data_IF_399783084442
#
_entry.id   IF_399783084442
#
_cell.length_a   1.000
_cell.length_b   1.000
_cell.length_c   1.000
_cell.angle_alpha   90.00
_cell.angle_beta   90.00
_cell.angle_gamma   90.00
#
_symmetry.space_group_name_H-M   'P 1'
#
loop_
_entity.id
_entity.type
_entity.pdbx_description
1 polymer ?
#
# COMPACT_ATOMS: atom_id res chain seq x y z
N UNK A 1 30.42 17.34 11.98
CA UNK A 1 30.80 15.94 11.57
C UNK A 1 31.59 16.10 10.86
N UNK A 2 31.93 14.79 10.41
CA UNK A 2 33.13 14.83 9.26
C UNK A 2 32.22 14.06 7.93
N UNK A 3 32.82 14.62 6.97
CA UNK A 3 32.24 14.50 5.33
C UNK A 3 31.88 12.94 5.58
N UNK A 4 32.97 11.89 6.09
CA UNK A 4 32.58 10.46 5.68
C UNK A 4 31.31 10.07 6.93
N UNK A 5 31.30 10.48 8.11
CA UNK A 5 30.43 10.27 8.82
C UNK A 5 28.43 11.02 8.13
N UNK A 6 29.12 11.81 7.35
CA UNK A 6 27.72 12.54 7.08
C UNK A 6 27.36 11.31 5.72
N UNK A 7 28.25 11.09 4.69
CA UNK A 7 28.21 9.96 3.95
C UNK A 7 27.52 8.35 4.15
N UNK A 8 28.32 8.51 5.07
CA UNK A 8 27.45 7.08 6.19
C UNK A 8 26.06 7.44 6.77
N UNK A 9 26.27 8.18 6.59
CA UNK A 9 24.12 8.64 7.44
C UNK A 9 23.22 8.74 6.31
N UNK A 10 23.97 9.32 5.40
CA UNK A 10 22.54 9.15 3.95
C UNK A 10 22.81 7.82 3.45
N UNK A 11 24.09 6.88 3.35
CA UNK A 11 23.93 5.97 2.53
C UNK A 11 22.64 5.10 3.54
N UNK A 12 22.72 5.30 5.04
CA UNK A 12 22.06 4.51 5.27
C UNK A 12 20.59 4.63 5.62
N UNK A 13 20.67 5.87 5.21
CA UNK A 13 19.32 6.40 4.83
C UNK A 13 18.41 5.83 3.60
N UNK A 14 19.67 6.02 2.30
CA UNK A 14 19.31 5.80 0.93
C UNK A 14 18.63 4.06 1.02
N UNK A 15 19.54 3.18 2.04
CA UNK A 15 18.92 1.83 1.79
C UNK A 15 18.06 0.92 2.84
N UNK A 16 17.58 2.48 4.06
CA UNK A 16 16.33 1.67 4.50
C UNK A 16 15.05 2.71 3.66
N UNK A 17 15.27 3.43 2.80
CA UNK A 17 14.39 3.95 1.60
C UNK A 17 13.96 3.17 1.04
N UNK A 18 15.24 2.12 0.21
CA UNK A 18 14.82 0.73 -0.52
C UNK A 18 13.95 -0.08 0.01
N UNK A 19 14.95 -0.40 0.90
CA UNK A 19 14.08 -1.56 1.84
C UNK A 19 12.57 -1.36 1.68
N UNK A 20 12.15 0.03 2.53
CA UNK A 20 10.95 0.53 2.77
C UNK A 20 10.35 -0.12 1.55
N UNK A 21 10.37 0.40 0.29
CA UNK A 21 10.01 0.38 -0.76
C UNK A 21 9.72 -0.69 -1.31
N UNK A 22 10.79 -1.58 -1.69
CA UNK A 22 10.29 -3.21 -1.93
C UNK A 22 9.88 -3.98 -1.34
N UNK A 23 10.01 -3.54 0.58
CA UNK A 23 8.99 -4.27 1.08
C UNK A 23 7.35 -4.05 0.76
N UNK A 24 7.28 -2.93 0.78
CA UNK A 24 5.98 -2.31 0.26
C UNK A 24 5.08 -2.76 -1.08
N UNK A 25 6.35 -3.01 -1.61
CA UNK A 25 5.72 -2.92 -3.10
C UNK A 25 5.65 -5.14 -2.97
N UNK A 26 6.25 -5.58 -2.45
CA UNK A 26 5.70 -7.19 -2.26
C UNK A 26 4.59 -7.35 -1.29
N UNK A 27 4.43 -6.53 -0.61
CA UNK A 27 2.83 -6.04 0.55
C UNK A 27 1.90 -5.83 -0.38
N UNK A 28 1.89 -4.60 -1.04
CA UNK A 28 1.12 -4.52 -2.07
C UNK A 28 0.48 -5.22 -3.07
N UNK A 29 1.90 -6.00 -3.87
CA UNK A 29 0.81 -7.11 -4.59
C UNK A 29 0.19 -8.62 -3.87
N UNK A 30 0.40 -8.82 -2.70
CA UNK A 30 0.40 -10.00 -1.79
C UNK A 30 -1.65 -9.66 -1.69
N UNK A 31 -1.13 -8.26 -1.26
CA UNK A 31 -2.89 -7.82 -0.66
C UNK A 31 -3.79 -7.66 -2.04
N UNK A 32 -3.36 -6.75 -2.69
CA UNK A 32 -3.56 -6.92 -4.53
C UNK A 32 -4.42 -8.59 -4.68
N UNK A 33 -3.06 -9.23 -4.66
CA UNK A 33 -3.93 -10.97 -5.21
C UNK A 33 -4.83 -11.04 -4.91
N UNK A 34 -5.25 -10.76 -3.71
CA UNK A 34 -5.72 -11.95 -2.37
C UNK A 34 -7.44 -10.75 -2.69
N UNK A 35 -7.37 -9.54 -3.15
CA UNK A 35 -8.57 -8.16 -3.17
C UNK A 35 -9.09 -9.06 -4.48
N UNK A 36 -8.16 -9.45 -5.72
CA UNK A 36 -8.30 -10.03 -6.84
C UNK A 36 -8.74 -11.46 -6.72
N UNK A 37 -8.29 -12.40 -5.98
CA UNK A 37 -8.68 -13.62 -5.80
C UNK A 37 -9.93 -14.21 -4.63
N UNK A 38 -10.13 -13.56 -3.71
CA UNK A 38 -11.15 -13.54 -2.55
C UNK A 38 -12.24 -12.58 -2.30
N UNK A 39 -13.04 -13.26 -1.80
CA UNK A 39 -14.39 -12.34 -1.70
C UNK A 39 -14.46 -12.30 -0.13
N UNK A 40 -14.65 -12.64 1.18
CA UNK A 40 -14.44 -12.47 2.53
C UNK A 40 -14.97 -11.86 2.97
N UNK A 41 -15.46 -11.32 3.90
CA UNK A 41 -15.27 -9.46 4.31
C UNK A 41 -14.16 -9.11 5.19
N UNK A 42 -13.00 -9.71 5.07
CA UNK A 42 -11.44 -9.51 5.42
C UNK A 42 -11.08 -8.93 4.37
N UNK A 43 -11.08 -9.44 3.41
CA UNK A 43 -10.83 -9.00 2.06
C UNK A 43 -11.44 -7.81 1.49
N UNK A 44 -12.70 -7.32 1.63
CA UNK A 44 -13.79 -6.33 1.57
C UNK A 44 -12.74 -5.13 2.36
N UNK A 45 -12.26 -5.45 3.34
CA UNK A 45 -11.18 -4.48 4.23
C UNK A 45 -9.77 -4.19 2.99
N UNK A 46 -9.29 -5.28 2.75
CA UNK A 46 -8.47 -5.10 2.31
C UNK A 46 -8.93 -4.16 0.63
N UNK A 47 -9.21 -4.43 0.31
CA UNK A 47 -9.64 -3.68 -1.06
C UNK A 47 -9.96 -2.72 -0.41
N UNK A 48 -11.06 -1.96 0.21
CA UNK A 48 -10.94 -0.39 1.11
C UNK A 48 -9.22 0.16 0.92
N UNK A 49 -8.15 -0.42 1.82
CA UNK A 49 -7.62 -0.29 2.18
C UNK A 49 -6.23 0.00 1.25
N UNK A 50 -6.38 -0.83 -0.11
CA UNK A 50 -5.84 -0.56 -1.30
C UNK A 50 -6.49 0.68 -2.03
N UNK A 51 -7.68 0.86 -2.60
CA UNK A 51 -8.53 2.11 -2.92
C UNK A 51 -8.08 3.38 -2.14
N UNK A 52 -7.92 3.18 -0.75
CA UNK A 52 -6.93 4.59 -0.27
C UNK A 52 -5.84 5.03 -0.17
N UNK A 53 -4.77 3.79 -0.85
CA UNK A 53 -3.53 4.15 -1.22
C UNK A 53 -3.41 4.44 -3.15
N UNK A 54 -4.46 4.07 -3.23
CA UNK A 54 -4.36 4.50 -4.77
C UNK A 54 -5.10 5.98 -4.51
N UNK A 55 -5.98 5.89 -4.10
CA UNK A 55 -7.09 8.14 -3.81
C UNK A 55 -7.14 8.30 -2.51
N UNK A 56 -6.50 8.59 -1.78
CA UNK A 56 -6.98 8.67 -0.58
C UNK A 56 -7.72 9.69 -0.13
N UNK A 57 -8.03 10.61 -1.02
CA UNK A 57 -8.89 11.29 -1.07
C UNK A 57 -10.52 10.95 -1.73
N UNK A 58 -10.72 9.72 -2.38
CA UNK A 58 -11.71 9.26 -2.61
C UNK A 58 -12.18 8.17 -1.83
N UNK A 59 -10.95 7.56 -1.27
CA UNK A 59 -11.54 6.02 -0.89
C UNK A 59 -10.96 6.96 0.72
N UNK A 60 -11.83 6.72 2.01
CA UNK A 60 -10.77 6.65 3.42
C UNK A 60 -10.90 5.41 3.68
N UNK A 61 -9.59 5.63 4.44
CA UNK A 61 -9.69 4.16 5.45
C UNK A 61 -9.28 4.43 6.99
N UNK A 62 -9.91 3.64 7.39
CA UNK A 62 -10.39 3.64 8.67
C UNK A 62 -9.46 2.97 9.71
N UNK A 63 -7.98 3.52 10.50
CA UNK A 63 -7.23 2.78 10.98
C UNK A 63 -7.42 1.42 11.92
N UNK A 64 -8.42 1.73 12.35
CA UNK A 64 -8.89 0.67 13.23
C UNK A 64 -9.13 -0.84 12.27
N UNK A 65 -9.31 -0.50 11.40
CA UNK A 65 -9.46 -2.12 10.54
C UNK A 65 -8.03 -2.78 10.49
N UNK A 66 -7.20 -2.30 11.03
CA UNK A 66 -5.87 -2.75 11.05
C UNK A 66 -5.91 -4.03 12.39
N UNK A 67 -6.99 -3.45 13.24
CA UNK A 67 -7.12 -5.02 14.24
C UNK A 67 -8.18 -5.73 13.84
N UNK A 68 -8.98 -5.44 12.40
CA UNK A 68 -10.17 -6.24 12.37
C UNK A 68 -9.73 -7.32 11.11
N UNK A 69 -8.38 -6.98 10.78
CA UNK A 69 -7.63 -8.28 10.22
C UNK A 69 -6.86 -9.42 10.53
N UNK A 70 -6.68 -10.56 9.90
CA UNK A 70 -5.55 -11.08 10.22
C UNK A 70 -4.33 -10.93 10.62
N UNK A 71 -3.30 -10.58 11.54
CA UNK A 71 -1.87 -10.54 11.64
C UNK A 71 -1.30 -10.21 10.65
N UNK A 72 -1.25 -11.32 9.77
CA UNK A 72 -0.41 -11.59 8.59
C UNK A 72 -0.38 -10.12 7.48
N UNK A 73 -1.92 -9.57 7.34
CA UNK A 73 -2.70 -8.99 6.92
C UNK A 73 -2.34 -7.80 6.89
N UNK A 74 -2.54 -7.29 8.25
CA UNK A 74 -2.46 -5.89 9.05
C UNK A 74 -0.83 -5.50 8.67
N UNK A 75 0.31 -6.72 8.95
CA UNK A 75 1.76 -6.59 8.72
C UNK A 75 2.08 -5.88 7.71
N UNK A 76 1.33 -6.68 6.73
CA UNK A 76 1.64 -6.26 4.56
C UNK A 76 0.54 -4.73 4.87
N UNK A 77 -0.12 -4.42 5.64
CA UNK A 77 -1.00 -2.83 5.46
C UNK A 77 0.17 -2.31 5.83
N UNK A 78 0.90 -2.49 7.30
CA UNK A 78 1.96 -1.08 7.79
C UNK A 78 3.20 -1.46 6.52
N UNK A 79 3.41 -2.24 6.22
CA UNK A 79 4.41 -2.34 5.02
C UNK A 79 4.29 -1.58 4.31
N UNK A 80 3.09 -1.27 3.45
CA UNK A 80 2.75 -0.65 2.78
C UNK A 80 2.39 0.83 2.96
N UNK A 81 1.88 0.91 4.12
CA UNK A 81 1.89 2.45 4.67
C UNK A 81 3.56 2.94 4.90
N UNK A 82 4.72 1.97 5.28
CA UNK A 82 6.10 2.33 5.53
C UNK A 82 6.76 2.86 3.96
N UNK A 83 6.01 2.17 3.11
CA UNK A 83 6.65 2.71 1.80
C UNK A 83 6.32 3.26 1.05
N UNK A 84 4.61 4.06 1.47
CA UNK A 84 3.86 5.37 1.00
C UNK A 84 4.54 6.50 1.78
N UNK A 85 5.01 6.31 2.99
CA UNK A 85 5.54 7.65 3.89
C UNK A 85 7.03 7.56 2.88
N UNK A 86 7.87 6.80 2.61
CA UNK A 86 8.88 7.37 2.24
C UNK A 86 8.83 8.09 0.82
N UNK A 87 8.08 8.12 0.30
CA UNK A 87 7.10 8.63 -0.81
C UNK A 87 8.17 8.93 -1.81
N UNK A 88 8.72 7.50 -2.53
CA UNK A 88 9.65 7.14 -3.75
C UNK A 88 9.01 6.77 -4.54
N UNK A 89 7.76 5.86 -4.82
CA UNK A 89 6.98 6.07 -5.93
C UNK A 89 5.76 5.91 -5.36
N UNK A 90 4.39 5.80 -6.22
CA UNK A 90 3.20 5.43 -5.79
C UNK A 90 2.64 3.37 -5.32
N UNK A 91 2.33 3.36 -4.93
CA UNK A 91 2.52 1.85 -4.76
C UNK A 91 2.13 1.42 -5.71
N UNK A 92 1.08 1.68 -6.37
CA UNK A 92 0.62 0.83 -7.42
C UNK A 92 1.56 0.81 -9.14
N UNK A 93 2.37 1.67 -9.00
CA UNK A 93 3.78 1.67 -9.98
C UNK A 93 4.89 0.61 -9.64
N UNK A 94 4.70 0.37 -8.50
CA UNK A 94 5.63 -0.91 -7.89
C UNK A 94 5.22 -2.74 -8.40
N UNK A 95 4.19 -2.33 -8.92
CA UNK A 95 3.46 -3.59 -9.20
C UNK A 95 3.18 -3.92 -10.83
N UNK A 96 3.45 -5.29 -11.45
CA UNK A 96 2.87 -5.09 -13.10
C UNK A 96 1.12 -4.87 -13.16
N UNK A 97 1.04 -3.59 -13.79
CA UNK A 97 -0.26 -3.72 -14.34
C UNK A 97 -0.82 -3.21 -13.05
N UNK A 98 -0.25 -2.64 -12.18
CA UNK A 98 -0.90 -1.66 -10.95
C UNK A 98 -2.32 -0.80 -10.86
N UNK A 99 -2.30 0.09 -12.04
CA UNK A 99 -3.23 0.96 -12.25
C UNK A 99 -4.61 0.18 -12.48
N UNK A 100 -4.46 -0.63 -13.69
CA UNK A 100 -5.41 -1.11 -14.04
C UNK A 100 -6.25 -2.65 -13.24
N UNK A 101 -5.21 -2.81 -12.55
CA UNK A 101 -5.50 -3.74 -11.46
C UNK A 101 -6.33 -3.26 -10.13
N UNK A 102 -5.63 -2.28 -10.01
CA UNK A 102 -6.46 -1.54 -8.61
C UNK A 102 -7.57 -1.06 -9.01
N UNK A 103 -8.02 -0.34 -10.22
CA UNK A 103 -9.25 0.33 -10.90
C UNK A 103 -10.36 -1.26 -11.02
N UNK A 104 -9.97 -2.09 -11.44
CA UNK A 104 -10.69 -3.62 -11.30
C UNK A 104 -10.85 -3.94 -10.11
N UNK A 105 -9.56 -4.21 -9.22
CA UNK A 105 -10.34 -4.40 -7.83
C UNK A 105 -11.53 -3.20 -7.15
N UNK A 106 -11.52 -2.15 -7.11
CA UNK A 106 -12.57 -1.05 -6.77
C UNK A 106 -13.95 -0.87 -7.45
N UNK A 107 -13.86 -1.83 -8.51
CA UNK A 107 -15.10 -2.28 -9.23
C UNK A 107 -15.43 -3.30 -8.93
N UNK A 108 -14.89 -4.37 -9.17
CA UNK A 108 -14.96 -5.73 -7.87
C UNK A 108 -15.36 -5.91 -7.35
N UNK A 109 -15.44 -4.61 -5.73
CA UNK A 109 -15.99 -4.56 -4.57
C UNK A 109 -16.78 -3.53 -4.40
N UNK A 110 -17.25 -3.00 -5.61
CA UNK A 110 -18.37 -1.90 -5.67
C UNK A 110 -17.96 -0.23 -4.77
N UNK A 111 -16.52 -0.40 -4.65
CA UNK A 111 -16.14 1.14 -3.79
C UNK A 111 -17.13 2.15 -4.95
N UNK A 112 -17.23 3.46 -4.58
CA UNK A 112 -17.90 4.05 -5.26
C UNK A 112 -17.16 5.20 -5.30
N UNK A 113 -16.77 5.91 -6.38
CA UNK A 113 -16.01 7.22 -6.74
C UNK A 113 -17.34 8.56 -6.02
N UNK A 114 -16.16 9.18 -5.09
CA UNK A 114 -17.03 10.47 -5.12
C UNK A 114 -18.24 11.25 -6.33
N UNK A 115 -19.12 11.78 -6.22
CA UNK A 115 -20.14 12.22 -7.01
C UNK A 115 -18.98 13.20 -7.63
N UNK A 116 -19.32 13.75 -8.66
CA UNK A 116 -18.39 14.65 -9.50
C UNK A 116 -17.24 14.23 -9.78
N UNK A 117 -16.38 13.03 -9.31
CA UNK A 117 -15.07 12.60 -9.81
C UNK A 117 -15.25 12.37 -11.54
#
# INVERSE_FOLDING_TARGET
MSPDAIDAALAKFEARSRQATQAGAQAFARLLKLAEERDSGQIQRIARFLAATYNGQAFQFDPFELRAVDLAISDDMLQCLNALRWGRADLYTLVADGDARIRAVIERWGLQWPEGE
#
